data_IF_154258298015
#
_entry.id   IF_154258298015
#
_cell.length_a   1.000
_cell.length_b   1.000
_cell.length_c   1.000
_cell.angle_alpha   90.00
_cell.angle_beta   90.00
_cell.angle_gamma   90.00
#
_symmetry.space_group_name_H-M   'P 1'
#
loop_
_entity.id
_entity.type
_entity.pdbx_description
1 polymer ?
#
# COMPACT_ATOMS: atom_id res chain seq x y z
N UNK A 1 -10.28 53.23 69.09
CA UNK A 1 -10.66 53.17 67.46
C UNK A 1 -9.57 53.59 66.90
N UNK A 2 -9.03 53.04 65.77
CA UNK A 2 -10.09 52.37 64.74
C UNK A 2 -9.68 50.68 64.77
N UNK A 3 -10.48 49.70 64.54
CA UNK A 3 -10.36 48.76 64.19
C UNK A 3 -9.86 48.12 62.47
N UNK A 4 -8.92 46.72 62.40
CA UNK A 4 -8.81 46.96 61.14
C UNK A 4 -9.52 45.35 61.24
N UNK A 5 -9.80 45.01 59.99
CA UNK A 5 -10.61 43.42 60.35
C UNK A 5 -9.84 42.76 59.43
N UNK A 6 -9.43 41.39 59.93
CA UNK A 6 -8.79 40.62 59.04
C UNK A 6 -10.06 39.37 58.56
N UNK A 7 -9.83 38.75 57.10
CA UNK A 7 -10.64 38.19 56.78
C UNK A 7 -10.35 36.82 57.27
N UNK A 8 -11.29 36.38 57.60
CA UNK A 8 -10.96 34.53 57.90
C UNK A 8 -11.33 33.44 56.60
N UNK A 9 -10.77 33.11 55.73
CA UNK A 9 -10.77 32.13 54.39
C UNK A 9 -11.55 30.67 55.27
N UNK A 10 -12.10 30.35 54.59
CA UNK A 10 -13.04 29.01 55.19
C UNK A 10 -12.48 28.34 53.95
N UNK A 11 -12.60 27.04 54.72
CA UNK A 11 -11.89 25.71 53.70
C UNK A 11 -12.75 24.66 53.85
N UNK A 12 -13.39 24.33 52.35
CA UNK A 12 -14.16 23.82 51.87
C UNK A 12 -13.71 22.26 51.91
N UNK A 13 -14.26 21.39 53.10
CA UNK A 13 -13.72 19.58 52.64
C UNK A 13 -15.04 19.39 51.43
N UNK A 14 -14.47 18.99 50.27
CA UNK A 14 -15.41 17.72 49.97
C UNK A 14 -15.53 16.74 50.39
N UNK A 15 -16.31 15.75 50.73
CA UNK A 15 -16.13 14.80 51.08
C UNK A 15 -16.25 13.75 49.65
N UNK A 16 -15.66 12.49 49.64
CA UNK A 16 -15.44 11.51 48.67
C UNK A 16 -16.76 10.66 48.51
N UNK A 17 -17.66 11.13 47.53
CA UNK A 17 -18.25 9.98 47.29
C UNK A 17 -17.79 8.63 46.61
N UNK A 18 -17.58 7.60 47.08
CA UNK A 18 -17.07 6.40 46.43
C UNK A 18 -18.09 6.09 45.11
N UNK A 19 -18.38 6.19 43.99
CA UNK A 19 -18.78 5.93 42.88
C UNK A 19 -18.96 4.31 42.77
N UNK A 20 -19.97 3.85 42.50
CA UNK A 20 -20.25 2.33 42.68
C UNK A 20 -19.73 2.36 40.94
N UNK A 21 -19.00 1.85 40.49
CA UNK A 21 -18.74 1.17 39.04
C UNK A 21 -20.54 0.46 38.75
N UNK A 22 -21.07 0.39 37.87
CA UNK A 22 -21.37 -0.72 37.33
C UNK A 22 -20.68 -2.01 36.90
N UNK A 23 -21.26 -3.44 38.08
CA UNK A 23 -20.11 -4.65 37.12
C UNK A 23 -20.90 -5.19 35.95
N UNK A 24 -21.07 -4.28 34.77
CA UNK A 24 -21.86 -4.73 33.93
C UNK A 24 -20.94 -3.69 32.68
N UNK A 25 -20.09 -3.28 33.02
CA UNK A 25 -19.25 -2.66 31.68
C UNK A 25 -19.07 -3.80 30.82
N UNK A 26 -19.32 -3.86 29.23
CA UNK A 26 -19.06 -4.64 28.70
C UNK A 26 -17.48 -5.12 28.61
N UNK A 27 -16.94 -6.25 28.59
CA UNK A 27 -15.74 -6.72 28.80
C UNK A 27 -15.64 -6.32 27.55
N UNK A 28 -13.83 -5.34 27.29
CA UNK A 28 -13.56 -5.14 26.01
C UNK A 28 -13.66 -7.20 25.16
N UNK A 29 -14.50 -6.69 23.84
CA UNK A 29 -14.40 -8.16 23.11
C UNK A 29 -13.11 -8.44 23.00
N UNK A 30 -12.20 -9.40 23.00
CA UNK A 30 -11.21 -9.83 22.50
C UNK A 30 -11.83 -9.71 20.67
N UNK A 31 -10.57 -9.25 20.26
CA UNK A 31 -10.78 -8.93 18.55
C UNK A 31 -10.24 -10.41 18.41
N UNK A 32 -11.14 -11.13 17.77
CA UNK A 32 -11.11 -12.56 17.52
C UNK A 32 -9.44 -12.57 16.46
N UNK A 33 -8.84 -13.91 16.52
CA UNK A 33 -7.57 -14.36 15.64
C UNK A 33 -8.47 -13.97 14.38
N UNK A 34 -7.73 -14.15 13.19
CA UNK A 34 -8.21 -14.21 11.91
C UNK A 34 -7.61 -15.05 10.55
N UNK A 35 -8.05 -16.08 10.41
CA UNK A 35 -7.28 -16.58 9.36
C UNK A 35 -7.85 -16.23 7.64
N UNK A 36 -8.67 -15.09 7.53
CA UNK A 36 -8.39 -14.16 6.39
C UNK A 36 -7.84 -13.22 5.90
N UNK A 37 -7.17 -13.43 5.03
CA UNK A 37 -6.56 -12.57 4.65
C UNK A 37 -6.55 -11.72 2.95
N UNK A 38 -6.99 -10.40 2.71
CA UNK A 38 -7.17 -9.77 1.19
C UNK A 38 -5.59 -9.13 1.12
N UNK A 39 -5.10 -9.37 0.11
CA UNK A 39 -3.66 -9.08 -0.43
C UNK A 39 -4.41 -8.58 -1.80
N UNK A 40 -3.95 -6.90 -2.03
CA UNK A 40 -4.01 -6.06 -3.06
C UNK A 40 -2.63 -6.43 -3.53
N UNK A 41 -2.58 -6.57 -4.89
CA UNK A 41 -1.35 -6.23 -5.60
C UNK A 41 -1.33 -5.15 -6.46
N UNK A 42 -0.59 -3.86 -6.28
CA UNK A 42 -0.77 -2.55 -6.75
C UNK A 42 1.07 -2.73 -7.56
N UNK A 43 0.51 -2.66 -9.10
CA UNK A 43 1.67 -3.16 -10.20
C UNK A 43 1.79 -1.97 -10.46
N UNK A 44 3.07 -1.64 -11.44
CA UNK A 44 3.47 -0.84 -12.03
C UNK A 44 3.46 -1.62 -13.29
N UNK A 45 2.98 -1.31 -14.43
CA UNK A 45 2.93 -2.02 -15.73
C UNK A 45 3.26 -1.11 -16.76
N UNK A 46 4.24 -0.46 -16.44
CA UNK A 46 5.39 0.77 -17.30
C UNK A 46 6.35 -0.60 -18.11
N UNK A 47 6.93 -0.08 -19.22
CA UNK A 47 7.90 -0.83 -20.28
C UNK A 47 9.12 -0.78 -19.32
N UNK A 48 9.46 -0.63 -18.36
CA UNK A 48 10.75 -1.25 -17.72
C UNK A 48 10.60 -1.95 -16.86
N UNK A 49 9.40 -2.78 -16.18
CA UNK A 49 9.02 -3.62 -15.29
C UNK A 49 9.07 -4.85 -15.14
N UNK A 50 9.29 -5.22 -16.43
CA UNK A 50 9.18 -6.50 -17.44
C UNK A 50 10.51 -7.73 -16.66
N UNK A 51 11.13 -7.56 -15.96
CA UNK A 51 11.92 -8.14 -15.38
C UNK A 51 11.84 -8.68 -14.01
N UNK A 52 11.10 -7.76 -13.35
CA UNK A 52 10.90 -7.18 -12.01
C UNK A 52 9.29 -8.37 -11.56
N UNK A 53 8.04 -7.93 -12.66
CA UNK A 53 7.34 -8.84 -12.94
C UNK A 53 7.67 -10.35 -13.23
N UNK A 54 8.13 -10.56 -14.18
CA UNK A 54 8.77 -11.63 -14.04
C UNK A 54 8.99 -12.68 -13.03
N UNK A 55 10.28 -11.80 -12.04
CA UNK A 55 10.60 -11.89 -10.74
C UNK A 55 9.61 -12.38 -9.57
N UNK A 56 8.12 -11.74 -9.44
CA UNK A 56 7.42 -11.80 -8.54
C UNK A 56 6.69 -12.77 -9.22
N UNK A 57 6.76 -12.87 -10.75
CA UNK A 57 5.79 -14.65 -10.56
C UNK A 57 6.34 -15.45 -10.36
N UNK A 58 7.91 -15.72 -10.71
CA UNK A 58 8.20 -17.18 -10.07
C UNK A 58 8.15 -17.40 -8.41
N UNK A 59 8.42 -15.94 -7.84
CA UNK A 59 8.22 -16.23 -5.97
C UNK A 59 6.67 -16.68 -5.46
N UNK A 60 5.78 -15.99 -6.41
CA UNK A 60 4.55 -16.11 -5.86
C UNK A 60 4.25 -17.76 -5.62
N UNK A 61 4.12 -18.77 -6.11
CA UNK A 61 4.33 -20.32 -5.76
C UNK A 61 4.53 -20.31 -4.21
N UNK A 62 5.50 -20.32 -4.06
CA UNK A 62 6.13 -20.21 -2.66
C UNK A 62 5.34 -19.10 -1.46
N UNK A 63 5.28 -17.96 -1.80
CA UNK A 63 4.68 -17.53 -1.04
C UNK A 63 3.39 -17.82 -0.72
N UNK A 64 2.08 -17.89 -1.88
CA UNK A 64 1.25 -18.71 -1.64
C UNK A 64 1.43 -19.73 -0.88
N UNK A 65 2.38 -20.93 -0.95
CA UNK A 65 2.03 -21.77 -0.58
C UNK A 65 2.70 -22.00 1.26
N UNK A 66 3.47 -20.88 1.49
CA UNK A 66 3.68 -20.23 2.50
C UNK A 66 2.96 -19.52 3.82
N UNK A 67 1.79 -18.91 3.12
CA UNK A 67 0.69 -18.65 3.67
C UNK A 67 -0.55 -19.32 3.84
N UNK A 68 -0.51 -20.56 2.94
CA UNK A 68 -1.45 -21.50 2.98
C UNK A 68 -1.29 -22.86 4.06
N UNK A 69 -0.11 -22.84 4.22
CA UNK A 69 0.28 -24.29 5.20
C UNK A 69 1.09 -23.74 6.25
N UNK A 70 1.25 -22.40 6.08
CA UNK A 70 2.58 -21.93 7.90
C UNK A 70 3.51 -22.21 7.40
N UNK A 71 3.82 -23.15 6.76
CA UNK A 71 5.42 -23.11 6.79
C UNK A 71 6.23 -22.29 5.84
N UNK A 72 6.94 -21.57 6.34
CA UNK A 72 7.68 -20.23 6.03
C UNK A 72 9.01 -20.99 5.25
N UNK A 73 9.72 -21.71 5.50
CA UNK A 73 11.30 -22.23 4.84
C UNK A 73 11.10 -23.53 4.40
N UNK A 74 9.52 -23.87 4.49
CA UNK A 74 9.74 -25.31 3.40
C UNK A 74 10.29 -26.19 3.82
N UNK A 75 10.45 -25.95 5.48
CA UNK A 75 11.37 -27.27 6.15
C UNK A 75 10.04 -28.60 6.96
N UNK A 76 9.09 -28.10 6.24
CA UNK A 76 7.69 -29.37 6.93
C UNK A 76 7.19 -28.75 8.05
N UNK A 77 7.88 -28.22 8.83
CA UNK A 77 7.24 -27.55 10.23
C UNK A 77 6.04 -26.56 9.70
N UNK A 78 5.50 -26.34 10.57
CA UNK A 78 4.57 -25.13 10.59
C UNK A 78 5.10 -23.99 11.97
N UNK A 79 5.38 -22.78 11.13
CA UNK A 79 5.92 -21.58 11.83
C UNK A 79 4.91 -20.47 12.63
N UNK A 80 3.57 -20.49 11.19
CA UNK A 80 2.33 -19.89 12.36
C UNK A 80 1.02 -20.16 11.57
N UNK A 81 0.13 -20.12 11.93
CA UNK A 81 -1.42 -20.28 11.78
C UNK A 81 -1.42 -19.99 10.30
N UNK A 82 -2.03 -21.03 9.47
CA UNK A 82 -2.02 -20.90 8.21
C UNK A 82 -3.08 -19.70 7.97
N UNK A 83 -3.21 -19.21 6.77
CA UNK A 83 -4.60 -18.80 6.31
C UNK A 83 -5.64 -19.40 5.37
N UNK A 84 -6.86 -19.36 5.76
CA UNK A 84 -7.58 -20.62 6.03
C UNK A 84 -8.34 -19.76 4.29
N UNK A 85 -8.46 -18.53 4.00
CA UNK A 85 -9.15 -17.51 3.24
C UNK A 85 -8.21 -16.61 2.76
N UNK A 86 -7.80 -16.81 1.73
CA UNK A 86 -7.16 -15.90 0.78
C UNK A 86 -7.65 -14.97 -0.35
N UNK A 87 -7.87 -13.66 -0.37
CA UNK A 87 -8.50 -13.03 -1.50
C UNK A 87 -7.16 -12.52 -2.52
N UNK A 88 -7.16 -12.79 -3.06
CA UNK A 88 -5.82 -11.70 -4.26
C UNK A 88 -6.39 -10.98 -5.40
N UNK A 89 -6.14 -9.45 -5.67
CA UNK A 89 -6.66 -8.74 -6.24
C UNK A 89 -5.29 -7.91 -6.89
N UNK A 90 -5.36 -7.53 -8.17
CA UNK A 90 -4.74 -6.30 -8.70
C UNK A 90 -4.76 -5.04 -9.53
N UNK A 91 -4.24 -4.27 -8.93
CA UNK A 91 -4.06 -3.19 -9.79
C UNK A 91 -2.81 -2.24 -10.35
N UNK A 92 -3.17 -1.57 -11.18
CA UNK A 92 -1.86 -0.98 -11.93
C UNK A 92 -2.05 0.25 -11.00
N UNK A 93 -0.76 0.69 -11.36
CA UNK A 93 -0.40 2.40 -10.89
C UNK A 93 -0.94 3.17 -11.61
N UNK A 94 -1.41 2.75 -12.78
CA UNK A 94 -2.00 4.26 -13.76
C UNK A 94 -3.39 4.28 -13.50
N UNK A 95 -2.81 5.49 -12.85
CA UNK A 95 -4.69 6.63 -12.58
C UNK A 95 -4.82 7.38 -13.65
N UNK A 96 -4.06 7.99 -14.51
CA UNK A 96 -4.47 8.49 -16.23
C UNK A 96 -3.30 10.03 -15.29
N UNK A 97 -3.55 10.81 -16.81
CA UNK A 97 -2.70 11.91 -16.56
C UNK A 97 -3.99 13.23 -16.72
N UNK A 98 -4.51 12.93 -16.18
CA UNK A 98 -6.42 13.98 -16.27
C UNK A 98 -6.73 14.94 -17.43
N UNK A 99 -6.35 13.61 -18.59
CA UNK A 99 -6.48 14.24 -19.87
C UNK A 99 -6.25 14.37 -20.88
N UNK A 100 -4.70 15.11 -20.19
CA UNK A 100 -3.33 15.48 -21.06
C UNK A 100 -2.78 14.29 -21.97
N UNK A 101 -2.40 14.92 -23.53
CA UNK A 101 -2.40 13.84 -23.92
C UNK A 101 -0.08 13.87 -24.07
N UNK A 102 0.07 12.91 -23.50
CA UNK A 102 0.87 12.46 -22.54
C UNK A 102 1.51 11.08 -23.09
N UNK A 103 2.59 10.93 -23.93
CA UNK A 103 2.91 9.25 -24.50
C UNK A 103 2.73 8.36 -23.47
N UNK A 104 2.30 7.09 -23.38
CA UNK A 104 2.61 5.91 -23.09
C UNK A 104 1.48 6.20 -21.81
N UNK A 105 0.64 6.92 -21.70
CA UNK A 105 -0.57 7.09 -20.70
C UNK A 105 -2.10 7.32 -20.99
N UNK A 106 -2.16 7.01 -22.42
CA UNK A 106 -3.53 6.77 -23.35
C UNK A 106 -3.97 5.63 -23.21
N UNK A 107 -2.95 3.99 -22.81
CA UNK A 107 -3.50 3.26 -22.73
C UNK A 107 -4.19 2.28 -21.51
N UNK A 108 -4.62 2.56 -20.53
CA UNK A 108 -5.14 2.49 -19.57
C UNK A 108 -6.70 2.27 -19.67
N UNK A 109 -7.73 1.14 -18.88
CA UNK A 109 -9.00 0.95 -19.49
C UNK A 109 -10.07 2.22 -19.57
N UNK A 110 -9.32 3.67 -18.61
CA UNK A 110 -10.85 4.70 -19.31
C UNK A 110 -9.84 5.62 -19.78
N UNK A 111 -8.84 5.51 -20.44
CA UNK A 111 -7.56 6.53 -21.37
C UNK A 111 -7.07 7.34 -20.58
N UNK A 112 -6.08 8.15 -21.24
CA UNK A 112 -5.88 9.15 -19.93
C UNK A 112 -6.09 10.29 -19.26
N UNK A 113 -7.62 10.19 -19.01
CA UNK A 113 -8.18 11.01 -18.48
C UNK A 113 -8.09 9.99 -16.57
N UNK A 114 -8.26 9.01 -17.13
CA UNK A 114 -8.32 7.92 -15.43
C UNK A 114 -7.88 6.82 -15.21
N UNK A 115 -6.48 6.38 -16.26
CA UNK A 115 -5.77 5.31 -16.65
C UNK A 115 -6.66 4.10 -16.37
N UNK A 116 -6.44 3.37 -15.14
CA UNK A 116 -7.28 2.06 -14.81
C UNK A 116 -7.90 2.28 -13.73
N UNK A 117 -7.60 3.41 -13.33
CA UNK A 117 -8.68 4.17 -12.34
C UNK A 117 -8.91 3.29 -10.93
N UNK A 118 -7.92 2.28 -10.68
CA UNK A 118 -8.00 1.71 -9.35
C UNK A 118 -8.84 0.30 -9.57
N UNK A 119 -9.54 0.12 -10.55
CA UNK A 119 -10.22 -0.66 -11.02
C UNK A 119 -9.58 -2.07 -10.85
N UNK A 120 -9.81 -3.27 -10.58
CA UNK A 120 -9.18 -4.66 -10.12
C UNK A 120 -9.36 -5.12 -11.68
N UNK A 121 -7.73 -5.48 -12.29
CA UNK A 121 -7.32 -6.34 -13.75
C UNK A 121 -8.22 -7.62 -13.55
N UNK A 122 -8.60 -7.64 -14.46
CA UNK A 122 -9.76 -9.26 -15.06
C UNK A 122 -8.92 -9.70 -16.72
N UNK A 123 -7.57 -8.88 -17.21
CA UNK A 123 -7.79 -9.29 -19.02
C UNK A 123 -6.26 -10.54 -18.08
N UNK A 124 -6.58 -11.31 -18.52
CA UNK A 124 -5.33 -12.58 -18.41
C UNK A 124 -4.05 -12.41 -19.80
N UNK A 125 -3.16 -12.50 -19.70
CA UNK A 125 -2.01 -12.56 -20.60
C UNK A 125 -2.13 -13.57 -21.52
N UNK A 126 -2.95 -13.71 -22.84
CA UNK A 126 -2.97 -15.25 -23.59
C UNK A 126 -1.47 -15.20 -24.13
N UNK A 127 -0.80 -14.60 -24.39
CA UNK A 127 0.65 -14.25 -24.76
C UNK A 127 1.49 -15.54 -24.07
N UNK A 128 1.11 -15.69 -22.68
CA UNK A 128 1.47 -16.63 -21.93
C UNK A 128 0.74 -18.15 -21.62
N UNK A 129 1.88 -19.05 -22.12
CA UNK A 129 1.24 -20.60 -22.39
C UNK A 129 0.33 -21.07 -20.97
N UNK A 130 -1.16 -21.23 -21.02
CA UNK A 130 -1.78 -21.45 -20.10
C UNK A 130 -2.59 -20.53 -19.54
N UNK A 131 -2.63 -19.07 -20.06
CA UNK A 131 -3.38 -17.91 -19.38
C UNK A 131 -4.61 -17.82 -20.12
N UNK A 132 -5.58 -17.71 -18.92
CA UNK A 132 -6.91 -17.45 -19.76
C UNK A 132 -7.26 -16.00 -20.20
N UNK A 133 -7.96 -15.66 -21.34
CA UNK A 133 -8.16 -14.38 -21.35
C UNK A 133 -8.69 -13.65 -20.68
N UNK A 134 -9.42 -13.46 -19.59
CA UNK A 134 -10.26 -13.39 -18.60
C UNK A 134 -9.80 -13.87 -17.17
N UNK A 135 -10.28 -13.65 -16.18
CA UNK A 135 -9.90 -13.83 -14.36
C UNK A 135 -10.77 -13.37 -14.08
N UNK A 136 -11.21 -13.39 -12.81
CA UNK A 136 -12.30 -12.78 -11.75
C UNK A 136 -11.38 -11.93 -11.16
N UNK A 137 -12.52 -10.36 -10.87
CA UNK A 137 -11.69 -9.76 -9.96
C UNK A 137 -10.89 -9.78 -8.57
N UNK A 138 -11.66 -10.58 -8.27
CA UNK A 138 -10.74 -11.36 -6.58
C UNK A 138 -10.63 -12.67 -7.11
N UNK A 139 -9.38 -12.75 -6.47
CA UNK A 139 -9.10 -14.47 -6.68
C UNK A 139 -9.17 -15.04 -5.48
N UNK A 140 -9.99 -16.28 -5.16
CA UNK A 140 -10.11 -16.47 -4.01
C UNK A 140 -9.69 -18.06 -3.80
N UNK A 141 -8.72 -18.46 -2.67
CA UNK A 141 -8.18 -19.15 -2.21
C UNK A 141 -8.42 -19.87 -0.96
N UNK A 142 -8.31 -21.04 -0.91
CA UNK A 142 -8.96 -21.65 0.69
C UNK A 142 -8.16 -22.82 1.14
N UNK A 143 -8.05 -23.33 2.30
CA UNK A 143 -7.32 -23.93 3.19
C UNK A 143 -7.54 -25.11 2.29
N UNK A 144 -6.60 -26.12 1.66
CA UNK A 144 -6.59 -27.21 0.84
C UNK A 144 -6.71 -27.14 -0.68
N UNK A 145 -6.68 -26.05 -0.92
CA UNK A 145 -6.36 -25.94 -2.25
C UNK A 145 -5.43 -25.60 -3.00
N UNK A 146 -5.10 -25.78 -4.50
CA UNK A 146 -4.04 -26.31 -4.96
C UNK A 146 -3.24 -24.44 -5.28
N UNK A 147 -2.01 -24.33 -3.87
CA UNK A 147 -1.46 -22.92 -4.19
C UNK A 147 -0.79 -22.71 -5.67
N UNK A 148 -0.37 -23.66 -5.95
CA UNK A 148 0.39 -23.78 -7.59
C UNK A 148 -0.37 -23.34 -8.58
N UNK A 149 -1.56 -23.93 -8.58
CA UNK A 149 -2.57 -23.81 -10.02
C UNK A 149 -3.21 -22.08 -9.24
N UNK A 150 -3.15 -21.92 -7.79
CA UNK A 150 -3.86 -20.34 -8.01
C UNK A 150 -2.66 -19.06 -8.35
N UNK A 151 -1.54 -19.87 -7.88
CA UNK A 151 -0.80 -18.67 -7.82
C UNK A 151 -0.44 -18.67 -9.52
N UNK A 152 -0.13 -19.69 -10.66
CA UNK A 152 0.14 -19.25 -11.38
C UNK A 152 -1.15 -18.64 -12.09
N UNK A 153 -3.12 -18.74 -11.83
CA UNK A 153 -3.95 -17.91 -12.44
C UNK A 153 -3.58 -16.61 -11.85
N UNK A 154 -3.07 -15.88 -11.39
CA UNK A 154 -3.11 -14.79 -10.48
C UNK A 154 -1.25 -14.42 -11.52
N UNK A 155 -0.52 -14.86 -11.24
CA UNK A 155 0.71 -14.22 -12.26
C UNK A 155 0.07 -14.05 -14.00
N UNK A 156 -0.84 -14.84 -13.97
CA UNK A 156 -0.95 -14.61 -15.59
C UNK A 156 -1.76 -12.80 -15.76
N UNK A 157 -2.53 -12.36 -15.09
CA UNK A 157 -2.92 -10.85 -14.51
C UNK A 157 -1.68 -10.04 -14.19
N UNK A 158 -0.58 -9.93 -13.24
CA UNK A 158 0.25 -9.29 -12.43
C UNK A 158 0.94 -9.04 -13.31
N UNK A 159 1.04 -9.27 -15.07
CA UNK A 159 1.60 -9.23 -16.07
C UNK A 159 0.73 -7.95 -16.26
N UNK A 160 1.17 -6.87 -16.40
CA UNK A 160 0.35 -5.45 -16.82
C UNK A 160 1.54 -4.47 -17.44
N UNK A 161 1.23 -4.30 -19.12
CA UNK A 161 2.40 -3.68 -19.86
C UNK A 161 1.31 -2.94 -20.92
N UNK A 162 2.31 -1.47 -21.21
CA UNK A 162 1.34 -0.19 -21.60
C UNK A 162 1.00 0.84 -20.66
N UNK A 163 1.43 0.60 -19.22
CA UNK A 163 1.09 1.60 -18.32
C UNK A 163 1.59 2.95 -18.81
N UNK A 164 1.25 3.93 -18.32
CA UNK A 164 1.60 5.36 -17.64
C UNK A 164 2.84 5.56 -17.37
N UNK A 165 3.82 6.21 -17.81
CA UNK A 165 4.95 6.63 -17.30
C UNK A 165 4.95 7.63 -15.81
N UNK A 166 3.62 7.75 -15.40
CA UNK A 166 3.57 8.58 -14.34
C UNK A 166 2.73 7.63 -13.38
N UNK A 167 3.34 7.18 -12.88
CA UNK A 167 2.66 5.92 -11.83
C UNK A 167 2.13 6.65 -10.23
N UNK A 168 1.47 6.12 -10.09
CA UNK A 168 0.36 6.71 -8.80
C UNK A 168 0.07 5.62 -7.57
N UNK A 169 1.10 4.77 -7.39
CA UNK A 169 1.21 3.59 -6.44
C UNK A 169 -0.69 3.54 -5.28
N UNK A 170 0.02 4.59 -5.09
CA UNK A 170 -1.00 5.05 -3.67
C UNK A 170 -1.98 5.57 -3.46
N UNK A 171 -1.81 6.39 -4.83
CA UNK A 171 -3.51 6.48 -4.90
C UNK A 171 -4.19 5.37 -5.90
N UNK A 172 -4.09 4.80 -6.55
CA UNK A 172 -4.36 3.28 -7.15
C UNK A 172 -4.74 2.51 -6.27
N UNK A 173 -3.82 2.23 -4.73
CA UNK A 173 -4.53 1.76 -3.78
C UNK A 173 -5.36 2.21 -3.22
N UNK A 174 -5.38 3.46 -2.69
CA UNK A 174 -6.57 4.10 -1.84
C UNK A 174 -7.52 3.83 -2.82
N UNK A 175 -7.47 4.26 -4.25
CA UNK A 175 -9.06 4.13 -4.98
C UNK A 175 -9.55 2.66 -4.94
N UNK A 176 -8.58 1.37 -4.97
CA UNK A 176 -9.33 0.67 -4.64
C UNK A 176 -9.75 -0.11 -3.40
N UNK A 177 -9.55 0.57 -2.61
CA UNK A 177 -10.10 -0.33 -1.37
C UNK A 177 -11.10 0.89 -0.74
N UNK A 178 -10.87 1.97 -0.97
CA UNK A 178 -11.85 3.08 -0.63
C UNK A 178 -13.12 2.43 -0.60
N UNK A 179 -14.30 2.57 0.07
CA UNK A 179 -15.59 2.33 -0.57
C UNK A 179 -16.09 3.79 -0.56
N UNK A 180 -17.71 4.06 -0.86
CA UNK A 180 -18.04 5.47 -1.23
C UNK A 180 -19.04 5.90 -0.24
N UNK A 181 -19.06 4.78 0.75
CA UNK A 181 -19.74 5.01 2.21
C UNK A 181 -18.99 4.27 3.52
N UNK A 182 -19.31 3.95 5.00
CA UNK A 182 -18.82 3.60 5.85
C UNK A 182 -19.44 2.24 5.91
N UNK A 183 -18.19 0.92 5.98
CA UNK A 183 -18.53 -0.20 6.04
C UNK A 183 -18.45 -0.64 7.34
N UNK A 184 -18.37 -2.09 7.57
CA UNK A 184 -18.39 -2.62 8.73
C UNK A 184 -17.25 -3.20 8.47
N UNK A 185 -16.62 -2.88 9.95
CA UNK A 185 -14.70 -3.42 9.89
C UNK A 185 -13.69 -2.54 10.00
N UNK A 186 -14.53 -0.78 9.14
CA UNK A 186 -13.88 -0.17 9.39
C UNK A 186 -13.62 0.93 10.52
N UNK A 187 -12.88 1.65 10.47
CA UNK A 187 -12.93 3.10 11.94
C UNK A 187 -14.35 3.43 12.18
N UNK A 188 -14.51 3.88 13.72
CA UNK A 188 -15.58 4.76 13.86
C UNK A 188 -15.75 6.19 13.27
N UNK A 189 -16.44 6.80 12.04
CA UNK A 189 -16.61 7.95 11.47
C UNK A 189 -15.96 7.97 10.20
N UNK A 190 -15.29 6.74 9.47
CA UNK A 190 -14.30 6.57 8.40
C UNK A 190 -15.36 7.98 7.33
N UNK A 191 -14.72 8.37 6.73
CA UNK A 191 -14.72 9.43 5.76
C UNK A 191 -14.35 9.20 4.37
N UNK A 192 -15.18 8.69 3.35
CA UNK A 192 -14.57 8.34 1.95
C UNK A 192 -13.42 9.35 1.53
N UNK A 193 -12.35 9.36 1.44
CA UNK A 193 -11.72 10.37 0.20
C UNK A 193 -12.43 10.23 -0.96
N UNK A 194 -11.97 11.59 -1.61
CA UNK A 194 -12.28 11.79 -2.68
C UNK A 194 -10.80 11.81 -3.95
N UNK A 195 -11.25 11.09 -5.07
CA UNK A 195 -10.57 11.27 -6.08
C UNK A 195 -10.46 12.29 -7.46
N UNK A 196 -9.72 12.27 -8.40
CA UNK A 196 -9.52 12.96 -9.08
C UNK A 196 -11.27 13.45 -9.56
N UNK A 197 -11.80 14.68 -10.28
CA UNK A 197 -12.66 15.22 -10.06
C UNK A 197 -13.99 14.71 -9.40
N UNK A 198 -13.51 14.89 -8.10
CA UNK A 198 -14.53 14.75 -7.36
C UNK A 198 -15.18 12.99 -7.32
N UNK A 199 -14.50 12.22 -7.90
CA UNK A 199 -15.07 10.38 -8.32
C UNK A 199 -14.73 9.86 -7.04
N UNK A 200 -15.64 8.99 -6.39
CA UNK A 200 -15.30 7.68 -5.22
C UNK A 200 -14.44 6.95 -5.62
N UNK A 201 -14.36 6.08 -4.41
CA UNK A 201 -12.98 4.88 -4.67
C UNK A 201 -13.97 3.75 -5.05
N UNK A 202 -13.72 2.84 -5.34
CA UNK A 202 -13.86 1.17 -5.99
C UNK A 202 -14.58 0.12 -5.17
N UNK A 203 -14.44 0.14 -4.12
CA UNK A 203 -13.80 -0.77 -2.62
C UNK A 203 -15.55 -1.38 -2.54
N UNK A 204 -16.94 -0.79 -2.62
CA UNK A 204 -18.41 -1.12 -2.37
C UNK A 204 -18.98 -0.56 -4.26
N UNK A 205 -17.98 -0.81 -5.30
CA UNK A 205 -18.48 -0.63 -6.53
C UNK A 205 -17.63 -1.53 -7.40
N UNK A 206 -17.49 -1.23 -8.53
CA UNK A 206 -15.98 -2.17 -9.26
C UNK A 206 -15.35 -2.91 -8.17
N UNK A 207 -15.01 -2.85 -7.37
CA UNK A 207 -14.15 -3.84 -6.97
C UNK A 207 -14.89 -4.43 -5.59
N UNK A 208 -16.34 -4.63 -5.59
CA UNK A 208 -17.09 -5.08 -4.01
C UNK A 208 -16.31 -6.73 -4.20
N UNK A 209 -16.82 -7.00 -3.03
CA UNK A 209 -16.37 -8.41 -2.86
C UNK A 209 -14.84 -8.73 -2.43
N UNK A 210 -14.56 -7.67 -2.50
CA UNK A 210 -12.60 -7.94 -2.29
C UNK A 210 -12.35 -8.02 -0.95
N UNK A 211 -12.63 -6.58 -0.04
CA UNK A 211 -12.72 -6.52 1.20
C UNK A 211 -13.41 -7.11 2.15
N UNK A 212 -13.04 -7.81 2.92
CA UNK A 212 -13.78 -8.53 4.15
C UNK A 212 -13.94 -8.32 5.26
N UNK A 213 -14.45 -8.16 6.42
CA UNK A 213 -14.77 -7.38 7.12
C UNK A 213 -13.91 -7.51 7.93
N UNK A 214 -13.63 -9.22 8.36
CA UNK A 214 -12.76 -9.59 9.38
C UNK A 214 -10.98 -9.69 8.91
N UNK A 215 -10.99 -9.84 7.82
CA UNK A 215 -9.78 -9.84 7.65
C UNK A 215 -8.68 -9.04 7.77
N UNK A 216 -6.97 -9.51 7.50
CA UNK A 216 -5.74 -9.00 7.46
C UNK A 216 -5.88 -8.13 5.98
N UNK A 217 -5.98 -6.67 6.19
CA UNK A 217 -5.54 -6.38 4.39
C UNK A 217 -4.19 -5.75 4.44
N UNK A 218 -3.22 -6.54 3.28
CA UNK A 218 -2.45 -6.54 2.87
C UNK A 218 -2.04 -6.03 1.77
N UNK A 219 -1.20 -4.45 1.16
CA UNK A 219 -1.23 -4.16 0.11
C UNK A 219 0.41 -4.06 -0.18
N UNK A 220 0.10 -4.68 -1.37
CA UNK A 220 1.80 -4.82 -1.63
C UNK A 220 2.04 -4.44 -3.16
N UNK A 221 2.55 -3.11 -3.32
CA UNK A 221 2.61 -2.27 -4.19
C UNK A 221 4.49 -2.83 -4.73
N UNK A 222 4.44 -2.71 -6.00
CA UNK A 222 5.33 -3.24 -6.87
C UNK A 222 5.84 -2.16 -7.79
N UNK A 223 6.99 -1.37 -8.05
CA UNK A 223 6.92 -0.13 -9.07
C UNK A 223 9.09 -0.34 -9.03
N UNK A 224 9.23 0.07 -10.03
CA UNK A 224 10.52 1.00 -10.31
C UNK A 224 10.43 1.98 -10.12
N UNK A 225 9.53 3.53 -9.90
CA UNK A 225 9.42 4.28 -9.57
C UNK A 225 8.49 4.95 -8.58
N UNK A 226 8.45 5.93 -8.39
CA UNK A 226 7.99 6.71 -7.58
C UNK A 226 6.20 7.37 -7.08
N UNK A 227 5.86 7.48 -6.34
CA UNK A 227 4.28 7.95 -6.19
C UNK A 227 4.30 9.20 -6.61
N UNK A 228 3.80 9.53 -7.79
CA UNK A 228 3.20 10.90 -8.09
C UNK A 228 1.95 11.77 -7.92
N UNK A 229 1.33 10.62 -7.57
CA UNK A 229 -0.43 11.21 -7.12
C UNK A 229 -0.53 12.18 -6.62
N UNK A 230 -1.37 12.81 -7.74
CA UNK A 230 -1.85 14.43 -7.19
C UNK A 230 -3.40 15.16 -7.81
N UNK A 231 -3.83 16.01 -7.09
CA UNK A 231 -4.88 16.39 -7.46
C UNK A 231 -4.72 17.58 -8.71
N UNK A 232 -3.50 17.77 -8.72
CA UNK A 232 -3.49 18.75 -10.50
C UNK A 232 -2.73 18.23 -11.02
N UNK A 233 -3.74 18.11 -12.35
CA UNK A 233 -3.30 17.12 -13.46
C UNK A 233 -2.50 17.93 -14.14
N UNK A 234 -2.20 19.34 -14.08
CA UNK A 234 -1.18 20.41 -14.50
C UNK A 234 0.15 19.56 -14.80
N UNK A 235 0.17 19.18 -13.70
CA UNK A 235 1.61 18.94 -13.71
C UNK A 235 2.28 17.38 -14.56
N UNK A 236 1.13 16.86 -15.22
CA UNK A 236 1.56 16.08 -16.51
C UNK A 236 1.03 16.95 -17.97
N UNK A 237 0.54 18.21 -17.91
CA UNK A 237 0.30 18.86 -19.27
C UNK A 237 1.65 19.14 -19.92
N UNK A 238 2.38 18.90 -20.94
CA UNK A 238 3.42 19.17 -21.34
C UNK A 238 3.25 20.91 -21.72
N UNK A 239 2.01 21.42 -21.62
CA UNK A 239 2.46 23.07 -22.17
C UNK A 239 1.55 23.94 -20.99
N UNK A 240 1.65 23.32 -19.92
CA UNK A 240 1.59 24.00 -18.74
C UNK A 240 2.49 24.75 -18.15
N UNK A 241 2.62 26.21 -18.18
CA UNK A 241 3.42 27.16 -17.91
C UNK A 241 4.24 26.99 -16.55
N UNK A 242 3.24 26.29 -15.44
CA UNK A 242 3.75 26.60 -14.42
C UNK A 242 4.63 25.44 -14.18
N UNK A 243 4.61 24.33 -14.52
CA UNK A 243 5.69 23.47 -14.41
C UNK A 243 6.79 22.95 -15.43
N UNK A 244 6.93 24.42 -16.69
CA UNK A 244 7.56 23.95 -17.35
C UNK A 244 9.64 24.31 -17.04
N UNK A 245 10.10 24.63 -16.18
CA UNK A 245 10.85 24.89 -16.20
C UNK A 245 11.72 24.45 -15.52
N UNK A 246 11.48 22.93 -15.87
CA UNK A 246 11.94 21.12 -15.76
C UNK A 246 11.77 20.47 -16.42
N UNK A 247 12.13 19.71 -17.04
CA UNK A 247 11.90 18.38 -17.67
C UNK A 247 10.25 17.56 -17.03
N UNK A 248 9.62 17.21 -18.40
CA UNK A 248 8.52 16.47 -17.37
C UNK A 248 8.45 15.50 -16.62
N UNK A 249 9.40 14.99 -16.94
CA UNK A 249 10.14 13.63 -16.13
C UNK A 249 10.26 13.59 -14.73
N UNK A 250 10.60 15.42 -14.33
CA UNK A 250 11.19 15.84 -13.08
C UNK A 250 10.24 16.60 -12.29
N UNK A 251 9.09 16.28 -12.94
CA UNK A 251 8.32 17.69 -12.18
C UNK A 251 7.51 17.22 -10.79
N UNK A 252 6.96 16.16 -10.61
CA UNK A 252 6.82 15.44 -9.53
C UNK A 252 7.71 15.52 -8.01
N UNK A 253 8.87 15.85 -8.31
CA UNK A 253 10.16 15.58 -8.09
C UNK A 253 10.50 17.22 -7.24
N UNK A 254 10.35 17.90 -8.49
CA UNK A 254 10.56 19.79 -8.53
C UNK A 254 9.85 20.26 -7.96
N UNK A 255 8.62 19.92 -8.08
CA UNK A 255 7.61 20.53 -7.15
C UNK A 255 6.64 19.79 -6.08
N UNK A 256 7.61 19.61 -4.72
CA UNK A 256 6.70 18.95 -3.80
C UNK A 256 5.53 18.76 -3.73
N UNK A 257 5.30 20.30 -3.36
CA UNK A 257 3.67 20.71 -3.01
C UNK A 257 2.40 20.36 -3.76
N UNK A 258 3.15 19.64 -4.48
CA UNK A 258 2.02 19.37 -6.33
C UNK A 258 1.51 17.67 -5.70
N UNK A 259 2.49 16.75 -5.61
CA UNK A 259 1.78 15.65 -5.56
C UNK A 259 1.06 15.43 -3.91
N UNK A 260 0.11 14.32 -4.15
CA UNK A 260 -0.50 14.78 -2.04
C UNK A 260 0.57 14.17 -0.82
N UNK A 261 -0.22 15.00 0.39
CA UNK A 261 1.14 14.46 1.45
C UNK A 261 0.96 13.17 1.84
N UNK A 262 1.78 12.55 2.02
CA UNK A 262 1.84 11.00 2.56
C UNK A 262 0.90 10.61 3.62
N UNK A 263 0.44 11.99 4.30
CA UNK A 263 -0.47 11.25 5.30
C UNK A 263 -1.93 11.24 5.15
N UNK A 264 -2.29 11.44 3.55
CA UNK A 264 -2.94 10.59 3.03
C UNK A 264 -3.62 9.35 2.96
N UNK A 265 -2.47 8.61 3.11
CA UNK A 265 -2.46 6.88 1.88
C UNK A 265 -2.44 6.17 3.68
N UNK A 266 -1.78 6.92 4.64
CA UNK A 266 -1.56 6.50 5.63
C UNK A 266 -3.06 6.41 6.92
N UNK A 267 -3.30 7.91 7.57
CA UNK A 267 -4.69 7.97 8.39
C UNK A 267 -5.81 8.73 7.86
N UNK A 268 -5.54 9.61 6.64
CA UNK A 268 -6.06 10.75 5.82
C UNK A 268 -5.28 11.78 6.78
N UNK A 269 -5.84 13.31 5.96
CA UNK A 269 -5.47 14.74 7.00
C UNK A 269 -6.48 14.91 8.40
N UNK A 270 -7.23 13.90 8.20
CA UNK A 270 -8.08 14.23 10.01
C UNK A 270 -8.30 12.79 10.41
N UNK A 271 -7.04 11.92 10.58
CA UNK A 271 -7.54 10.64 11.12
C UNK A 271 -8.70 9.69 10.40
N UNK A 272 -9.17 9.89 9.83
CA UNK A 272 -10.72 9.36 9.20
C UNK A 272 -10.56 8.38 7.81
N UNK A 273 -9.30 8.62 6.88
CA UNK A 273 -9.59 8.48 5.55
C UNK A 273 -8.04 7.05 5.74
N UNK A 274 -7.61 7.25 4.44
CA UNK A 274 -6.13 6.35 4.18
C UNK A 274 -6.57 4.92 4.03
N UNK A 275 -5.29 4.34 4.53
CA UNK A 275 -5.49 2.67 4.25
C UNK A 275 -5.94 2.52 5.69
N UNK A 276 -5.52 2.97 7.17
CA UNK A 276 -5.30 2.82 8.24
C UNK A 276 -7.38 2.86 8.99
N UNK A 277 -8.00 3.97 7.52
CA UNK A 277 -9.23 4.07 7.97
C UNK A 277 -10.15 2.83 7.39
N UNK A 278 -9.68 1.19 6.81
CA UNK A 278 -10.17 0.41 6.40
C UNK A 278 -10.11 -0.76 7.13
N UNK A 279 -9.77 -0.34 8.52
CA UNK A 279 -9.82 -1.50 9.59
C UNK A 279 -9.77 -0.86 11.18
N UNK A 280 -10.71 -1.23 11.95
CA UNK A 280 -10.98 -0.54 13.10
C UNK A 280 -9.72 -1.05 14.07
N UNK A 281 -8.78 -1.96 13.98
CA UNK A 281 -7.51 -2.55 14.19
C UNK A 281 -6.39 -1.99 13.25
N UNK A 282 -5.01 -0.84 13.60
CA UNK A 282 -4.52 -1.04 13.05
C UNK A 282 -3.55 -1.88 12.75
N UNK A 283 -3.32 -2.94 13.02
CA UNK A 283 -2.42 -4.30 12.80
C UNK A 283 -3.02 -5.16 12.17
N UNK A 284 -3.99 -4.72 11.92
CA UNK A 284 -4.75 -5.96 10.43
C UNK A 284 -4.40 -4.88 9.33
N UNK A 285 -3.75 -3.66 9.33
CA UNK A 285 -3.63 -3.31 8.22
C UNK A 285 -1.69 -3.66 7.75
N UNK A 286 -1.51 -3.84 6.55
CA UNK A 286 0.07 -4.22 6.33
C UNK A 286 0.12 -3.97 4.85
N UNK A 287 1.27 -2.78 4.78
CA UNK A 287 2.10 -2.01 3.59
C UNK A 287 3.29 -3.32 3.24
N UNK A 288 3.48 -3.72 2.19
CA UNK A 288 4.63 -4.61 1.71
C UNK A 288 4.92 -3.15 0.75
N UNK A 289 6.29 -2.78 0.39
CA UNK A 289 6.78 -1.98 -0.60
C UNK A 289 8.18 -2.86 -0.92
N UNK A 290 7.86 -3.46 -2.33
CA UNK A 290 9.08 -3.96 -3.19
C UNK A 290 9.03 -2.80 -4.74
N UNK A 291 10.21 -2.02 -3.81
CA UNK A 291 11.21 -1.13 -5.05
C UNK A 291 12.12 -0.70 -5.03
N UNK A 292 12.60 0.50 -6.04
CA UNK A 292 13.72 1.33 -6.22
C UNK A 292 14.42 1.32 -5.01
N UNK A 293 15.24 0.25 -3.91
CA UNK A 293 15.68 0.74 -3.14
C UNK A 293 17.34 0.03 -2.83
N UNK A 294 18.03 0.67 -2.86
CA UNK A 294 19.53 0.22 -2.19
C UNK A 294 19.37 -0.94 -1.33
N UNK A 295 19.93 -2.08 -1.92
CA UNK A 295 19.85 -3.29 -1.13
C UNK A 295 20.33 -3.55 0.08
N UNK A 296 21.95 -2.54 0.36
CA UNK A 296 22.63 -2.71 1.39
C UNK A 296 21.56 -1.75 2.35
N UNK A 297 20.56 -0.65 2.15
CA UNK A 297 19.76 -0.55 3.42
C UNK A 297 18.45 -0.81 3.68
N UNK A 298 18.15 -2.59 2.93
CA UNK A 298 17.00 -3.32 3.49
C UNK A 298 17.85 -4.63 3.95
N UNK A 299 18.70 -4.72 4.61
CA UNK A 299 19.23 -6.09 5.09
C UNK A 299 18.43 -7.04 6.14
N UNK A 300 16.73 -6.23 6.41
CA UNK A 300 15.94 -7.06 6.80
C UNK A 300 14.79 -6.19 6.17
N UNK A 301 14.27 -6.79 5.47
CA UNK A 301 12.95 -6.38 4.99
C UNK A 301 11.78 -6.42 5.88
N UNK A 302 11.75 -7.07 6.79
CA UNK A 302 10.57 -7.13 7.87
C UNK A 302 10.92 -6.30 9.10
N UNK A 303 11.66 -5.89 8.99
CA UNK A 303 11.94 -5.04 10.16
C UNK A 303 12.48 -3.51 9.67
N UNK A 304 12.22 -2.37 8.76
CA UNK A 304 12.79 -1.13 7.48
C UNK A 304 13.36 -0.84 8.74
N UNK A 305 15.03 -0.03 8.83
CA UNK A 305 15.40 1.27 8.88
C UNK A 305 15.03 2.07 8.31
N UNK A 306 14.05 3.01 8.76
CA UNK A 306 13.71 3.92 7.40
C UNK A 306 14.35 5.61 7.49
N UNK A 307 15.10 5.79 8.55
CA UNK A 307 15.88 6.65 8.92
C UNK A 307 17.58 6.43 8.00
N UNK A 308 17.63 5.16 7.93
CA UNK A 308 18.94 4.56 7.06
C UNK A 308 18.30 4.66 5.46
N UNK A 309 17.05 3.97 5.60
CA UNK A 309 16.82 4.25 3.71
C UNK A 309 16.73 4.73 3.32
N UNK A 310 15.36 6.25 3.88
CA UNK A 310 15.51 7.83 3.25
C UNK A 310 16.56 8.23 3.68
N UNK A 311 17.45 8.46 4.34
CA UNK A 311 18.99 9.05 4.37
C UNK A 311 20.03 8.28 3.35
N UNK A 312 19.49 7.14 2.99
CA UNK A 312 21.10 6.51 1.28
C UNK A 312 21.46 7.64 0.48
N UNK A 313 22.56 7.82 0.17
CA UNK A 313 22.67 8.82 -1.00
C UNK A 313 22.26 8.41 -1.89
N UNK A 314 22.08 7.11 -2.08
CA UNK A 314 21.18 7.08 -3.83
C UNK A 314 19.40 7.09 -3.41
N UNK A 315 19.43 7.37 -2.65
CA UNK A 315 18.11 7.63 -2.07
C UNK A 315 17.30 8.77 -2.24
N UNK A 316 18.63 10.07 -2.70
CA UNK A 316 18.39 11.30 -2.79
C UNK A 316 17.68 11.74 -4.12
N UNK A 317 17.01 12.52 -4.04
CA UNK A 317 16.15 12.73 -5.62
C UNK A 317 17.16 13.73 -6.09
N UNK A 318 18.09 13.53 -6.92
CA UNK A 318 19.12 14.32 -7.03
C UNK A 318 18.91 13.91 -8.80
N UNK A 319 19.29 15.15 -9.32
CA UNK A 319 19.19 14.91 -10.92
C UNK A 319 20.37 14.62 -11.71
N UNK A 320 20.31 13.63 -12.48
CA UNK A 320 21.63 12.97 -13.22
C UNK A 320 22.11 13.96 -13.82
N UNK A 321 23.23 14.40 -13.37
CA UNK A 321 24.25 15.22 -14.37
C UNK A 321 24.46 14.92 -16.23
N UNK A 322 24.14 13.35 -16.08
CA UNK A 322 24.95 12.61 -17.62
C UNK A 322 23.33 12.41 -18.52
N UNK A 323 22.33 12.77 -17.42
CA UNK A 323 20.96 12.69 -18.28
C UNK A 323 19.77 13.36 -17.51
N UNK A 324 19.78 14.86 -17.88
CA UNK A 324 19.34 15.77 -17.17
C UNK A 324 17.84 15.84 -17.28
N UNK A 325 17.38 15.00 -17.65
CA UNK A 325 15.86 14.89 -17.99
C UNK A 325 15.40 13.73 -16.67
N UNK A 326 16.04 13.00 -15.53
CA UNK A 326 15.60 11.95 -15.15
C UNK A 326 16.81 12.47 -13.44
N UNK A 327 15.85 11.26 -12.67
CA UNK A 327 16.82 12.03 -11.33
C UNK A 327 17.61 10.43 -11.68
N UNK A 328 19.27 10.54 -10.83
CA UNK A 328 19.79 9.88 -10.40
C UNK A 328 18.95 8.10 -10.03
N UNK A 329 19.32 7.05 -10.62
CA UNK A 329 18.79 5.84 -9.86
C UNK A 329 19.13 5.39 -8.87
N UNK A 330 18.11 5.67 -7.88
CA UNK A 330 18.76 4.64 -6.39
C UNK A 330 19.25 3.52 -6.68
N UNK A 331 18.86 2.79 -8.01
CA UNK A 331 19.88 1.56 -8.22
C UNK A 331 20.01 1.34 -9.93
N UNK A 332 20.97 0.69 -9.94
CA UNK A 332 21.17 -0.01 -11.38
C UNK A 332 21.65 -0.93 -11.52
N UNK A 333 20.71 -2.53 -11.72
CA UNK A 333 21.17 -3.73 -11.33
C UNK A 333 21.07 -4.19 -13.29
N UNK A 334 22.29 -4.14 -14.21
CA UNK A 334 22.10 -5.17 -15.01
C UNK A 334 21.18 -6.50 -15.35
N UNK A 335 20.16 -6.41 -16.15
CA UNK A 335 19.47 -7.76 -16.36
C UNK A 335 18.44 -7.89 -14.96
N UNK A 336 18.23 -6.41 -14.01
CA UNK A 336 17.06 -6.39 -13.26
C UNK A 336 16.23 -5.13 -13.51
N UNK A 337 17.23 -4.08 -13.50
CA UNK A 337 16.52 -2.87 -13.87
C UNK A 337 16.89 -1.84 -13.36
N UNK A 338 16.53 -0.44 -13.77
CA UNK A 338 17.05 0.50 -13.28
C UNK A 338 15.43 1.67 -12.59
N UNK A 339 15.86 2.03 -11.47
CA UNK A 339 15.02 1.99 -10.55
C UNK A 339 15.48 3.62 -10.14
N UNK A 340 14.26 4.29 -9.51
CA UNK A 340 14.18 5.51 -8.89
C UNK A 340 13.67 5.69 -7.79
N UNK A 341 14.13 6.42 -6.10
CA UNK A 341 14.06 6.43 -5.12
C UNK A 341 12.49 6.55 -4.94
N UNK A 342 11.80 6.14 -4.21
CA UNK A 342 10.78 5.09 -3.96
C UNK A 342 10.56 6.03 -2.34
N UNK A 343 11.12 7.68 -1.97
CA UNK A 343 10.71 7.62 -0.91
C UNK A 343 9.60 8.59 -0.08
N UNK A 344 8.53 8.59 -1.18
CA UNK A 344 6.64 8.72 -0.45
C UNK A 344 6.20 7.79 -0.28
N UNK A 345 6.49 6.79 -1.11
CA UNK A 345 5.90 4.95 -0.93
C UNK A 345 6.92 4.86 0.73
N UNK A 346 8.06 4.78 1.15
CA UNK A 346 8.33 4.54 2.05
C UNK A 346 8.23 5.07 3.31
N UNK A 347 8.03 6.58 2.88
CA UNK A 347 7.70 7.87 4.16
C UNK A 347 6.26 7.01 4.62
N UNK A 348 5.72 6.66 3.60
CA UNK A 348 3.88 6.32 3.84
C UNK A 348 4.06 4.71 4.69
N UNK A 349 4.90 3.79 4.27
CA UNK A 349 5.37 2.58 5.24
C UNK A 349 5.48 2.96 6.68
N UNK A 350 6.30 4.08 6.68
CA UNK A 350 6.85 4.92 8.02
C UNK A 350 5.70 5.15 9.03
N UNK A 351 4.71 6.00 8.57
CA UNK A 351 3.58 6.49 8.86
C UNK A 351 2.36 5.75 9.16
N UNK A 352 2.60 4.30 8.02
CA UNK A 352 1.37 3.12 8.79
C UNK A 352 2.13 2.17 10.16
N UNK A 353 3.44 2.50 9.97
CA UNK A 353 4.04 1.74 11.35
C UNK A 353 4.19 1.93 12.60
N UNK A 354 4.25 3.66 12.37
CA UNK A 354 4.09 4.81 13.35
C UNK A 354 3.13 4.72 14.20
N UNK A 355 1.44 4.14 13.93
CA UNK A 355 0.48 3.99 14.09
C UNK A 355 -0.09 2.15 14.14
N UNK A 356 0.68 1.35 14.21
CA UNK A 356 0.81 0.03 14.53
C UNK A 356 0.29 -0.77 13.71
N UNK A 357 0.46 -0.59 12.47
CA UNK A 357 0.19 -1.77 11.28
C UNK A 357 1.65 -1.74 10.65
N UNK A 358 1.20 -2.95 10.06
CA UNK A 358 2.96 -3.45 9.22
C UNK A 358 3.09 -2.77 8.72
N UNK A 359 4.46 -3.08 8.51
CA UNK A 359 5.16 -2.66 7.00
C UNK A 359 6.26 -3.66 6.92
N UNK A 360 6.89 -3.47 5.20
CA UNK A 360 7.61 -4.06 5.28
C UNK A 360 8.37 -3.60 3.70
N UNK A 361 9.62 -3.13 3.18
CA UNK A 361 10.32 -2.65 2.81
C UNK A 361 11.83 -3.12 2.17
N UNK A 362 11.44 -3.68 0.86
CA UNK A 362 12.21 -4.46 0.19
C UNK A 362 12.81 -3.96 -0.90
N UNK A 363 13.77 -4.79 -1.50
CA UNK A 363 14.65 -4.10 -3.03
C UNK A 363 13.70 -4.63 -4.24
N UNK A 364 13.94 -4.28 -5.61
CA UNK A 364 13.71 -4.65 -6.38
C UNK A 364 14.77 -5.44 -7.20
N UNK A 365 15.70 -4.61 -6.60
CA UNK A 365 17.17 -5.04 -7.17
C UNK A 365 18.35 -5.76 -6.51
N UNK A 366 16.98 -7.17 -5.71
CA UNK A 366 17.82 -8.58 -5.20
C UNK A 366 17.61 -8.97 -6.45
N UNK A 367 18.84 -10.48 -6.18
CA UNK A 367 18.64 -11.23 -7.13
C UNK A 367 17.60 -12.32 -7.24
N UNK A 368 17.14 -12.48 -6.11
CA UNK A 368 15.48 -13.46 -5.69
C UNK A 368 14.69 -12.40 -5.09
N UNK A 369 13.23 -12.23 -5.18
CA UNK A 369 12.46 -11.69 -4.28
C UNK A 369 12.06 -12.57 -3.01
N UNK A 370 12.44 -13.70 -3.37
CA UNK A 370 11.85 -14.97 -2.06
C UNK A 370 12.53 -14.31 -0.81
N UNK A 371 13.35 -14.21 -0.28
CA UNK A 371 14.11 -13.21 0.81
C UNK A 371 13.00 -12.41 1.34
N UNK A 372 12.26 -11.31 0.66
CA UNK A 372 11.45 -10.17 0.12
C UNK A 372 10.24 -10.43 0.97
N UNK A 373 9.65 -11.83 -0.04
CA UNK A 373 8.67 -12.63 0.11
C UNK A 373 8.21 -13.00 1.47
N UNK A 374 9.16 -13.94 2.08
CA UNK A 374 9.29 -14.00 2.96
C UNK A 374 9.25 -13.29 4.10
N UNK A 375 10.16 -12.46 4.39
CA UNK A 375 9.61 -10.81 5.21
C UNK A 375 8.36 -10.33 4.82
N UNK A 376 7.73 -10.30 3.93
CA UNK A 376 6.27 -9.88 3.98
C UNK A 376 5.29 -10.99 4.31
N UNK A 377 5.50 -12.59 4.49
CA UNK A 377 5.14 -13.32 5.09
C UNK A 377 5.04 -13.38 6.69
N UNK A 378 6.58 -12.94 7.24
CA UNK A 378 6.48 -12.86 8.53
C UNK A 378 5.30 -11.77 9.36
N UNK A 379 5.55 -10.58 8.36
CA UNK A 379 4.67 -9.49 8.31
C UNK A 379 3.48 -9.61 8.71
N UNK A 380 3.01 -10.78 8.11
CA UNK A 380 1.40 -11.00 7.49
C UNK A 380 1.40 -12.15 8.73
N UNK A 381 2.04 -13.07 8.95
CA UNK A 381 1.85 -13.62 10.45
C UNK A 381 1.61 -13.27 11.40
N UNK A 382 2.51 -11.97 12.05
CA UNK A 382 2.24 -11.08 12.96
C UNK A 382 1.18 -10.48 12.90
N UNK A 383 0.73 -9.82 12.09
CA UNK A 383 -0.83 -9.54 11.78
C UNK A 383 -2.15 -10.24 11.96
N UNK A 384 -2.25 -11.47 11.40
CA UNK A 384 -2.50 -12.73 11.61
C UNK A 384 -3.43 -13.16 12.89
N UNK A 385 -2.05 -12.72 14.03
CA UNK A 385 -1.81 -13.27 15.35
C UNK A 385 -2.17 -12.33 15.94
N UNK A 386 -2.98 -12.09 17.35
CA UNK A 386 -3.06 -11.12 18.40
C UNK A 386 -2.41 -11.44 19.88
N UNK A 387 -1.59 -9.63 19.99
CA UNK A 387 -1.71 -9.57 21.30
C UNK A 387 -2.52 -8.62 21.77
N UNK A 388 -3.88 -8.89 22.27
CA UNK A 388 -4.70 -8.38 23.35
C UNK A 388 -5.17 -7.14 22.34
N UNK A 389 -6.40 -6.81 22.18
CA UNK A 389 -7.38 -5.29 22.28
C UNK A 389 -7.41 -4.91 23.61
N UNK A 390 -7.16 -3.48 23.84
CA UNK A 390 -7.65 -2.72 24.72
C UNK A 390 -8.97 -2.09 24.87
#
# INVERSE_FOLDING_TARGET
MPRIEIATIALALAACAEAHVPDDAPMPTPCADTDELDLLIVIDNSGSLGEEQASLSEALPRFVQALSTGDRDDDGARDFDPVTSLHVAIVTTDMGVGGHDVPTCDGGLFGAEAGDDGVMITRGRTAITGCLPSYPAVFEHHAGGDASSFAFDVSCVLNATGGCGFEQPLEAALKALSPAAPQPGMIDGYTPPLFHRGTRGHGDGRNAGFLRENSVLAVLVVTDEEDCSTTDPGIFDPSDARFSSVDLNLRCFSFPDVPHRVARYAAGEDGRAGLLGLRRDPSRVVLGVLAGIPVAATPDPARPDYDVILGHPDMQEIVDPSIPTRLRPSCNVPGRGLSFAPRRIVETARALEARGAGAMVGSICQESYDGTLDAMVDTLAAALTRPECS
#
